data_IF_840393207587
#
_entry.id   IF_840393207587
#
_cell.length_a   1.000
_cell.length_b   1.000
_cell.length_c   1.000
_cell.angle_alpha   90.00
_cell.angle_beta   90.00
_cell.angle_gamma   90.00
#
_symmetry.space_group_name_H-M   'P 1'
#
loop_
_entity.id
_entity.type
_entity.pdbx_description
1 polymer ?
#
# COMPACT_ATOMS: atom_id res chain seq x y z
N UNK A 1 -10.39 -18.37 -1.89
CA UNK A 1 -10.46 -19.47 -1.38
C UNK A 1 -10.36 -19.35 0.13
N UNK A 2 -9.12 -19.94 0.68
CA UNK A 2 -8.52 -19.82 1.60
C UNK A 2 -8.75 -18.66 3.09
N UNK A 3 -8.37 -17.59 1.94
CA UNK A 3 -8.74 -16.01 2.86
C UNK A 3 -10.04 -16.29 2.91
N UNK A 4 -11.14 -16.53 1.80
CA UNK A 4 -12.50 -16.29 2.30
C UNK A 4 -13.38 -17.42 3.17
N UNK A 5 -12.81 -18.44 2.76
CA UNK A 5 -13.39 -19.23 3.83
C UNK A 5 -13.44 -19.28 5.04
N UNK A 6 -11.86 -18.99 5.65
CA UNK A 6 -11.31 -18.44 7.02
C UNK A 6 -12.34 -16.90 7.41
N UNK A 7 -12.39 -16.04 6.80
CA UNK A 7 -13.68 -14.86 6.57
C UNK A 7 -15.24 -15.40 6.95
N UNK A 8 -15.52 -16.54 6.54
CA UNK A 8 -16.45 -16.34 6.44
C UNK A 8 -16.86 -17.76 8.04
N UNK A 9 -15.63 -18.28 8.08
CA UNK A 9 -15.77 -19.25 9.31
C UNK A 9 -15.94 -18.31 10.42
N UNK A 10 -15.44 -17.29 10.64
CA UNK A 10 -15.36 -16.22 11.45
C UNK A 10 -15.98 -15.13 11.00
N UNK A 11 -17.02 -14.73 10.81
CA UNK A 11 -17.62 -13.89 10.66
C UNK A 11 -16.73 -12.45 9.85
N UNK A 12 -15.71 -12.52 9.66
CA UNK A 12 -14.64 -11.22 9.62
C UNK A 12 -15.02 -10.55 8.56
N UNK A 13 -14.53 -9.64 8.20
CA UNK A 13 -14.07 -8.38 7.14
C UNK A 13 -12.80 -8.76 6.76
N UNK A 14 -12.73 -8.66 5.35
CA UNK A 14 -11.43 -8.52 4.62
C UNK A 14 -10.66 -7.69 3.84
N UNK A 15 -9.84 -7.67 3.91
CA UNK A 15 -8.77 -7.10 3.34
C UNK A 15 -7.74 -8.30 2.01
N UNK A 16 -8.17 -7.65 1.20
CA UNK A 16 -7.03 -8.69 0.14
C UNK A 16 -6.16 -7.80 -0.60
N UNK A 17 -4.75 -7.88 -0.70
CA UNK A 17 -3.85 -6.81 -0.93
C UNK A 17 -3.21 -7.21 -2.68
N UNK A 18 -3.19 -7.20 -3.49
CA UNK A 18 -2.24 -7.52 -4.32
C UNK A 18 -0.98 -6.26 -5.01
N UNK A 19 0.48 -6.91 -4.66
CA UNK A 19 1.55 -6.51 -5.22
C UNK A 19 1.73 -5.90 -6.75
N UNK A 20 2.72 -5.15 -7.29
CA UNK A 20 3.49 -5.08 -8.55
C UNK A 20 3.67 -6.70 -8.84
N UNK A 21 4.30 -7.48 -8.43
CA UNK A 21 4.47 -9.17 -8.40
C UNK A 21 3.75 -9.53 -8.64
N UNK A 22 2.47 -9.50 -8.08
CA UNK A 22 1.48 -10.43 -8.08
C UNK A 22 0.37 -10.16 -9.55
N UNK A 23 0.54 -8.70 -9.88
CA UNK A 23 -0.24 -8.40 -11.15
C UNK A 23 0.44 -8.62 -11.94
N UNK A 24 1.89 -9.09 -12.39
CA UNK A 24 2.76 -9.24 -12.86
C UNK A 24 2.50 -10.92 -13.33
N UNK A 25 2.51 -11.52 -12.11
CA UNK A 25 2.44 -13.28 -12.26
C UNK A 25 1.23 -13.65 -12.66
N UNK A 26 0.15 -13.10 -12.01
CA UNK A 26 -1.28 -13.75 -12.47
C UNK A 26 -1.91 -12.81 -13.67
N UNK A 27 -1.63 -11.67 -13.44
CA UNK A 27 -2.09 -10.77 -14.50
C UNK A 27 -3.50 -10.01 -14.11
N UNK A 28 -3.59 -8.47 -14.51
CA UNK A 28 -4.61 -7.66 -13.30
C UNK A 28 -5.61 -8.17 -13.70
N UNK A 29 -5.93 -8.74 -14.71
CA UNK A 29 -7.56 -8.71 -15.07
C UNK A 29 -7.91 -9.94 -14.07
N UNK A 30 -7.30 -11.24 -14.20
CA UNK A 30 -7.23 -12.42 -13.20
C UNK A 30 -7.76 -12.05 -11.55
N UNK A 31 -6.85 -11.25 -11.49
CA UNK A 31 -7.05 -10.53 -9.83
C UNK A 31 -8.04 -9.77 -9.88
N UNK A 32 -8.83 -9.09 -10.66
CA UNK A 32 -10.11 -8.57 -10.66
C UNK A 32 -10.99 -9.16 -10.79
N UNK A 33 -11.36 -10.19 -11.47
CA UNK A 33 -12.11 -11.73 -11.72
C UNK A 33 -11.99 -12.43 -10.13
N UNK A 34 -11.23 -12.69 -10.03
CA UNK A 34 -10.98 -13.41 -8.34
C UNK A 34 -11.87 -12.96 -7.55
N UNK A 35 -11.33 -11.55 -7.41
CA UNK A 35 -12.32 -11.14 -6.46
C UNK A 35 -13.63 -10.77 -6.76
N UNK A 36 -14.00 -10.31 -7.80
CA UNK A 36 -15.86 -10.49 -8.23
C UNK A 36 -15.76 -11.91 -7.64
N UNK A 37 -15.35 -13.29 -8.16
CA UNK A 37 -16.02 -13.83 -7.51
C UNK A 37 -16.03 -14.54 -5.88
N UNK A 38 -15.06 -14.11 -5.43
CA UNK A 38 -15.33 -13.84 -3.99
C UNK A 38 -16.38 -12.93 -3.47
N UNK A 39 -16.59 -12.30 -4.12
CA UNK A 39 -17.54 -10.83 -3.33
C UNK A 39 -18.96 -12.31 -3.92
N UNK A 40 -19.19 -12.60 -5.22
CA UNK A 40 -20.52 -13.47 -5.49
C UNK A 40 -20.81 -14.50 -4.72
N UNK A 41 -19.23 -15.73 -4.26
CA UNK A 41 -19.54 -16.67 -3.36
C UNK A 41 -20.06 -16.45 -2.18
N UNK A 42 -19.40 -15.16 -1.41
CA UNK A 42 -19.07 -14.64 -0.17
C UNK A 42 -19.85 -13.32 -0.06
N UNK A 43 -21.26 -13.19 -0.18
CA UNK A 43 -22.05 -12.10 -0.55
C UNK A 43 -22.10 -11.14 0.92
N UNK A 44 -21.91 -12.00 2.05
CA UNK A 44 -22.18 -11.45 3.49
C UNK A 44 -21.00 -10.68 3.81
N UNK A 45 -19.80 -11.57 3.28
CA UNK A 45 -18.37 -10.69 3.92
C UNK A 45 -18.12 -9.40 3.31
N UNK A 46 -17.92 -8.38 3.97
CA UNK A 46 -17.62 -7.45 3.22
C UNK A 46 -15.64 -7.26 2.60
N UNK A 47 -15.44 -7.16 1.72
CA UNK A 47 -14.40 -7.41 1.13
C UNK A 47 -14.00 -5.94 0.91
N UNK A 48 -12.49 -5.68 1.10
CA UNK A 48 -11.71 -4.74 0.49
C UNK A 48 -10.43 -5.25 -0.47
N UNK A 49 -10.40 -4.78 -1.61
CA UNK A 49 -9.53 -4.96 -2.79
C UNK A 49 -8.35 -3.74 -3.11
N UNK A 50 -7.30 -4.17 -2.50
CA UNK A 50 -6.18 -2.91 -1.85
C UNK A 50 -5.18 -3.14 -3.05
N UNK A 51 -4.42 -2.11 -3.51
CA UNK A 51 -3.25 -2.62 -3.90
C UNK A 51 -1.95 -2.06 -3.22
N UNK A 52 -1.41 -3.23 -2.69
CA UNK A 52 -0.16 -2.18 -2.53
C UNK A 52 1.07 -2.08 -2.94
N UNK A 53 1.82 -1.48 -2.41
CA UNK A 53 2.89 -0.74 -3.02
C UNK A 53 3.05 -0.10 -3.95
N UNK A 54 2.12 0.83 -4.53
CA UNK A 54 1.73 1.90 -5.63
C UNK A 54 3.47 2.94 -5.61
N UNK A 55 3.68 2.64 -6.64
CA UNK A 55 5.09 3.24 -7.15
C UNK A 55 5.29 4.63 -7.75
N UNK A 56 3.81 4.89 -8.30
CA UNK A 56 3.06 6.26 -8.56
C UNK A 56 2.45 6.43 -8.56
N UNK A 57 1.51 7.93 -8.68
CA UNK A 57 -0.16 8.23 -8.90
C UNK A 57 -0.48 7.49 -9.95
N UNK A 58 0.45 7.26 -11.31
CA UNK A 58 -0.80 6.44 -12.18
C UNK A 58 -0.72 4.82 -12.11
N UNK A 59 0.50 4.27 -10.89
CA UNK A 59 -0.26 3.12 -10.99
C UNK A 59 -1.36 3.20 -10.15
N UNK A 60 -1.49 3.48 -9.07
CA UNK A 60 -2.79 4.05 -8.20
C UNK A 60 -4.39 4.26 -9.18
N UNK A 61 -4.06 5.15 -10.32
CA UNK A 61 -5.21 5.53 -11.04
C UNK A 61 -5.03 4.15 -11.61
N UNK A 62 -4.34 3.45 -12.86
CA UNK A 62 -4.42 2.03 -13.11
C UNK A 62 -5.15 1.24 -12.13
N UNK A 63 -5.08 1.08 -11.09
CA UNK A 63 -5.19 0.60 -9.37
C UNK A 63 -6.64 0.77 -9.80
N UNK A 64 -7.65 1.80 -9.81
CA UNK A 64 -8.53 2.51 -9.82
C UNK A 64 -9.63 1.73 -10.51
N UNK A 65 -9.17 2.07 -12.12
CA UNK A 65 -9.99 1.92 -13.26
C UNK A 65 -9.70 0.23 -13.39
N UNK A 66 -9.31 -0.71 -12.28
CA UNK A 66 -9.22 -2.31 -12.43
C UNK A 66 -10.24 -2.47 -11.37
N UNK A 67 -10.64 -1.92 -10.49
CA UNK A 67 -11.79 -2.04 -10.00
C UNK A 67 -11.51 -1.99 -8.69
N UNK A 68 -10.13 -1.70 -8.02
CA UNK A 68 -9.89 -1.81 -6.29
C UNK A 68 -10.24 -0.68 -5.47
N UNK A 69 -11.08 -1.03 -4.58
CA UNK A 69 -11.43 -0.18 -3.72
C UNK A 69 -10.80 0.44 -2.53
N UNK A 70 -9.42 0.11 -2.70
CA UNK A 70 -8.58 0.73 -2.03
C UNK A 70 -7.11 0.55 -2.71
N UNK A 71 -5.96 1.68 -2.60
CA UNK A 71 -4.73 1.85 -3.12
C UNK A 71 -3.82 2.24 -1.86
N UNK A 72 -2.27 2.07 -2.08
CA UNK A 72 -0.81 2.48 -1.38
C UNK A 72 -0.80 2.93 -2.09
N UNK A 73 -0.22 4.37 -1.77
CA UNK A 73 0.56 5.40 -2.53
C UNK A 73 1.64 4.82 -1.67
N UNK A 74 2.84 4.07 -1.96
CA UNK A 74 4.16 4.21 -1.36
C UNK A 74 4.91 5.36 -2.03
N UNK A 75 5.26 6.38 -1.34
CA UNK A 75 5.91 7.87 -1.63
C UNK A 75 6.88 7.45 -0.53
N UNK A 76 7.26 6.80 0.13
CA UNK A 76 8.46 6.62 1.26
C UNK A 76 9.50 6.00 0.19
N UNK A 77 9.32 5.68 -0.96
CA UNK A 77 10.43 5.14 -1.89
C UNK A 77 10.49 6.11 -3.52
N UNK A 78 10.80 6.47 -3.82
CA UNK A 78 10.91 7.00 -5.48
C UNK A 78 10.36 5.85 -6.37
N UNK A 79 10.00 6.27 -7.97
CA UNK A 79 9.59 5.16 -8.61
C UNK A 79 10.07 4.02 -8.87
N UNK A 80 11.08 3.94 -8.57
CA UNK A 80 12.04 2.84 -8.71
C UNK A 80 11.95 2.09 -7.41
N UNK A 81 11.05 1.91 -6.25
CA UNK A 81 10.74 1.22 -5.35
C UNK A 81 11.72 0.79 -4.81
N UNK A 82 12.70 1.72 -4.48
CA UNK A 82 14.61 1.24 -3.98
C UNK A 82 14.71 2.12 -3.40
N UNK A 83 14.86 3.83 -4.11
CA UNK A 83 15.42 5.07 -3.20
C UNK A 83 14.61 5.44 -2.61
N UNK A 84 14.89 5.49 -1.02
CA UNK A 84 14.18 6.86 -0.10
C UNK A 84 13.99 8.40 -0.85
N UNK A 85 12.66 8.51 -1.09
CA UNK A 85 12.50 9.76 -1.04
C UNK A 85 12.41 10.95 -0.15
N UNK A 86 12.48 11.76 -0.90
CA UNK A 86 12.04 13.50 0.16
C UNK A 86 10.73 13.48 0.59
N UNK A 87 10.62 14.12 1.79
CA UNK A 87 9.31 14.17 2.32
C UNK A 87 8.23 14.84 1.75
N UNK A 88 8.75 16.14 1.36
CA UNK A 88 8.08 16.73 -0.05
C UNK A 88 7.53 15.96 -1.23
N UNK A 89 8.66 15.26 -1.97
CA UNK A 89 7.82 14.29 -2.80
C UNK A 89 6.90 13.42 -2.28
N UNK A 90 7.33 12.50 -0.96
CA UNK A 90 6.13 12.00 -0.80
C UNK A 90 4.41 12.61 -0.54
N UNK A 91 4.73 13.94 0.52
CA UNK A 91 3.25 14.27 0.30
C UNK A 91 2.76 14.88 -1.11
N UNK A 92 3.75 15.24 -1.92
CA UNK A 92 3.08 15.78 -3.34
C UNK A 92 2.19 14.69 -3.80
N UNK A 93 3.39 13.51 -3.79
CA UNK A 93 2.42 12.10 -4.52
C UNK A 93 1.82 11.86 -3.97
N UNK A 94 1.90 11.80 -2.71
CA UNK A 94 0.27 11.07 -1.75
C UNK A 94 -1.01 11.87 -2.13
N UNK A 95 -0.42 13.36 -1.70
CA UNK A 95 -2.26 13.89 -2.22
C UNK A 95 -2.67 13.88 -3.44
N UNK A 96 -1.76 14.24 -4.58
CA UNK A 96 -2.91 13.94 -5.91
C UNK A 96 -3.45 12.60 -5.98
N UNK A 97 -2.28 11.25 -5.38
CA UNK A 97 -3.28 10.13 -5.51
C UNK A 97 -4.50 10.25 -4.34
N UNK A 98 -4.15 10.80 -3.28
CA UNK A 98 -5.68 11.09 -2.24
C UNK A 98 -6.55 11.66 -3.31
N UNK A 99 -6.27 12.72 -3.94
CA UNK A 99 -7.30 13.90 -4.73
C UNK A 99 -8.39 13.18 -5.72
N UNK A 100 -7.64 12.12 -6.49
CA UNK A 100 -7.71 11.27 -7.71
C UNK A 100 -8.99 10.10 -6.95
N UNK A 101 -8.41 9.46 -6.18
CA UNK A 101 -9.07 8.34 -5.60
C UNK A 101 -10.69 8.20 -5.12
N UNK A 102 -10.43 9.78 -3.79
CA UNK A 102 -11.37 10.10 -3.09
C UNK A 102 -12.36 10.52 -3.77
N UNK A 103 -12.06 11.00 -5.28
CA UNK A 103 -12.82 11.95 -6.18
C UNK A 103 -13.49 10.36 -6.47
N UNK A 104 -13.04 8.96 -6.36
CA UNK A 104 -14.21 8.34 -7.04
C UNK A 104 -14.55 7.25 -5.71
N UNK A 105 -14.91 7.41 -4.74
CA UNK A 105 -14.78 7.30 -3.51
C UNK A 105 -13.74 5.82 -2.80
N UNK A 106 -12.52 5.87 -3.30
CA UNK A 106 -11.32 4.60 -3.06
C UNK A 106 -10.75 5.14 -1.79
N UNK A 107 -10.12 4.27 -0.90
CA UNK A 107 -9.14 5.06 0.00
C UNK A 107 -7.97 4.67 -0.15
N UNK A 108 -6.61 5.63 0.41
CA UNK A 108 -5.54 5.74 0.32
C UNK A 108 -5.13 5.63 1.75
N UNK A 109 -4.24 4.75 1.29
CA UNK A 109 -2.81 4.39 2.15
C UNK A 109 -1.82 5.02 1.94
N UNK A 110 -0.93 5.89 3.01
CA UNK A 110 0.40 6.62 2.14
C UNK A 110 1.33 5.45 3.28
N UNK A 111 2.40 5.94 3.37
CA UNK A 111 3.74 5.34 4.10
C UNK A 111 4.45 6.63 4.27
N UNK A 112 5.19 6.60 5.58
CA UNK A 112 6.08 7.68 6.68
C UNK A 112 7.24 7.08 6.90
N UNK A 113 8.59 6.92 6.65
CA UNK A 113 9.51 6.31 6.95
C UNK A 113 10.19 5.71 5.72
N UNK A 114 10.60 4.60 6.35
CA UNK A 114 11.29 3.37 5.12
C UNK A 114 11.45 2.51 6.33
N UNK A 115 10.58 1.03 5.75
CA UNK A 115 10.77 -0.52 6.51
C UNK A 115 12.20 -0.51 6.31
N UNK A 116 12.36 -1.34 7.21
CA UNK A 116 14.01 -1.78 7.92
C UNK A 116 14.09 -2.05 8.96
N UNK A 117 15.48 -3.36 9.05
CA UNK A 117 15.60 -3.52 10.36
C UNK A 117 16.60 -2.54 10.99
N UNK A 118 16.06 -2.17 12.33
CA UNK A 118 16.98 -1.10 13.15
C UNK A 118 18.14 -1.66 13.16
N UNK A 119 18.45 -2.98 13.40
CA UNK A 119 19.77 -3.75 13.86
C UNK A 119 20.63 -3.77 12.61
N UNK A 120 20.13 -3.84 11.47
CA UNK A 120 20.76 -4.22 10.72
C UNK A 120 20.94 -2.74 9.46
N UNK A 121 20.09 -2.04 9.66
CA UNK A 121 19.74 -0.87 8.22
C UNK A 121 19.22 -1.21 7.26
N UNK A 122 19.03 -2.27 6.73
CA UNK A 122 18.28 -3.25 5.55
C UNK A 122 17.09 -2.99 5.78
N UNK A 123 16.36 -2.78 4.64
CA UNK A 123 15.39 -3.16 4.28
C UNK A 123 15.27 -4.68 3.52
N UNK A 124 14.34 -5.17 3.48
CA UNK A 124 14.05 -6.60 2.99
C UNK A 124 13.15 -6.31 1.41
N UNK A 125 13.29 -7.19 0.66
CA UNK A 125 12.63 -6.95 -0.31
C UNK A 125 11.13 -8.06 -0.56
N UNK A 126 10.21 -7.31 -0.72
CA UNK A 126 9.04 -7.28 -0.88
C UNK A 126 8.83 -7.41 -2.52
N UNK A 127 8.29 -8.79 -3.26
CA UNK A 127 8.26 -8.69 -4.59
C UNK A 127 8.91 -7.85 -5.25
N UNK A 128 10.07 -7.14 -5.14
CA UNK A 128 10.95 -6.10 -5.42
C UNK A 128 10.93 -4.44 -4.96
N UNK A 129 10.32 -4.63 -3.96
CA UNK A 129 10.12 -3.00 -3.31
C UNK A 129 10.85 -3.14 -1.94
N UNK A 130 11.46 -2.57 -1.45
CA UNK A 130 11.97 -2.07 -0.30
C UNK A 130 13.39 -1.18 -0.86
N UNK A 131 13.63 -0.44 0.35
CA UNK A 131 15.13 0.63 0.47
C UNK A 131 16.34 -0.45 -0.10
N UNK A 132 17.19 -0.10 -1.07
CA UNK A 132 18.37 -0.33 -1.17
C UNK A 132 19.46 0.12 -0.52
N UNK A 133 20.46 -0.56 0.33
CA UNK A 133 21.65 -0.08 1.19
C UNK A 133 21.56 0.44 2.78
N UNK A 134 22.18 1.16 3.14
CA UNK A 134 21.80 1.04 4.71
C UNK A 134 21.26 2.18 4.73
N UNK A 135 20.03 1.88 5.31
CA UNK A 135 19.39 2.84 5.87
C UNK A 135 19.74 4.02 7.38
N UNK A 136 19.51 5.00 7.50
CA UNK A 136 19.52 5.65 8.75
C UNK A 136 18.71 5.33 9.90
N UNK A 137 19.05 5.46 11.00
CA UNK A 137 18.16 5.36 12.34
C UNK A 137 16.41 6.07 12.45
N UNK A 138 16.85 7.70 11.78
CA UNK A 138 15.77 8.36 11.49
C UNK A 138 15.09 8.18 10.03
N UNK A 139 15.30 7.32 9.06
CA UNK A 139 14.66 7.15 7.88
C UNK A 139 13.63 5.79 8.27
N UNK A 140 14.19 5.13 9.37
CA UNK A 140 13.42 3.62 10.02
C UNK A 140 12.41 3.71 11.10
N UNK A 141 12.38 5.10 11.97
CA UNK A 141 11.69 5.18 13.04
C UNK A 141 10.73 6.52 12.29
N UNK A 142 9.85 6.58 12.23
CA UNK A 142 8.52 7.83 12.25
C UNK A 142 8.82 8.26 13.14
N UNK A 143 8.84 9.71 12.50
CA UNK A 143 8.73 11.07 13.79
C UNK A 143 7.28 11.24 13.67
N UNK A 144 6.54 11.23 14.46
CA UNK A 144 4.90 11.26 15.19
C UNK A 144 4.92 12.77 14.85
N UNK A 145 5.60 13.93 15.16
CA UNK A 145 5.18 14.72 15.04
C UNK A 145 4.95 15.32 12.97
N UNK A 146 6.14 14.37 12.14
CA UNK A 146 5.95 14.22 11.10
C UNK A 146 4.84 13.41 10.36
N UNK A 147 4.60 12.51 11.03
CA UNK A 147 3.27 11.60 10.71
C UNK A 147 1.83 12.66 11.20
N UNK A 148 1.63 13.41 12.35
CA UNK A 148 0.60 14.46 11.98
C UNK A 148 0.58 15.52 11.01
N UNK A 149 1.36 15.34 10.84
CA UNK A 149 1.77 16.78 9.55
C UNK A 149 1.68 16.29 8.45
N UNK A 150 1.83 14.86 7.72
CA UNK A 150 1.63 14.06 6.85
C UNK A 150 0.17 13.83 6.73
N UNK A 151 -0.59 13.56 7.80
CA UNK A 151 -2.11 12.88 7.59
C UNK A 151 -2.64 14.28 7.20
N UNK A 152 -2.29 15.08 8.10
CA UNK A 152 -2.89 16.45 8.04
C UNK A 152 -2.66 17.16 6.23
N UNK A 153 -1.29 16.79 5.95
CA UNK A 153 -1.27 17.29 4.29
C UNK A 153 -1.78 16.87 3.41
N UNK A 154 -1.83 15.08 3.68
CA UNK A 154 -1.76 14.55 2.31
C UNK A 154 -3.60 13.81 2.64
N UNK A 155 -4.48 13.86 3.78
CA UNK A 155 -6.02 13.27 4.13
C UNK A 155 -5.79 11.72 3.82
N UNK A 156 -4.45 10.97 3.32
CA UNK A 156 -4.71 9.52 3.80
C UNK A 156 -5.77 8.99 4.53
N UNK A 157 -6.23 7.91 4.21
CA UNK A 157 -7.31 7.16 5.23
C UNK A 157 -6.46 6.17 6.06
N UNK A 158 -5.70 5.57 5.54
CA UNK A 158 -4.57 4.62 6.33
C UNK A 158 -3.43 5.35 6.29
N UNK A 159 -2.04 5.16 7.81
CA UNK A 159 -1.06 5.69 7.65
C UNK A 159 0.29 4.35 7.51
N UNK A 160 0.89 3.78 7.01
CA UNK A 160 2.13 3.19 7.27
C UNK A 160 3.28 4.06 8.09
N UNK A 161 3.61 3.43 8.88
CA UNK A 161 4.62 4.03 9.92
C UNK A 161 6.20 2.98 9.61
N UNK A 162 7.10 3.04 9.76
CA UNK A 162 8.18 2.18 10.00
C UNK A 162 8.53 2.23 11.63
N UNK A 163 8.19 1.37 12.35
CA UNK A 163 9.05 0.75 13.89
C UNK A 163 10.12 -0.32 13.85
N UNK A 164 10.69 0.06 12.57
CA UNK A 164 11.77 -1.60 12.75
C UNK A 164 11.15 -3.12 12.06
N UNK A 165 10.19 -2.89 11.50
CA UNK A 165 9.41 -4.18 10.86
C UNK A 165 10.13 -4.04 9.32
N UNK A 166 10.41 -4.82 8.49
CA UNK A 166 11.52 -5.27 7.55
C UNK A 166 10.23 -6.20 6.49
N UNK A 167 10.17 -6.24 5.59
CA UNK A 167 9.73 -7.23 4.58
C UNK A 167 10.55 -8.77 4.58
N UNK A 168 10.09 -9.71 4.44
CA UNK A 168 10.85 -11.19 4.21
C UNK A 168 11.50 -11.81 3.32
#
# INVERSE_FOLDING_TARGET
>A
RAIMEAADEVDAPVIVQASAGARKYAGSRFLSHLIEAAVEEFPDIPVCMHQDHGASPDVCQQSIQLGFSSVMMDGSLLPDQKTPSSYSYNVETTLLTTRMAHACGVSVEGELGCLGSLETGKAGEEDGVGAQGTLSHEQMLTDPDEAADFVKATHVDALAIAIGTSHG
#
